data_IF_451439832771
#
_entry.id   IF_451439832771
#
_cell.length_a   1.000
_cell.length_b   1.000
_cell.length_c   1.000
_cell.angle_alpha   90.00
_cell.angle_beta   90.00
_cell.angle_gamma   90.00
#
_symmetry.space_group_name_H-M   'P 1'
#
loop_
_entity.id
_entity.type
_entity.pdbx_description
1 polymer ?
#
# COMPACT_ATOMS: atom_id res chain seq x y z
N UNK A 1 -88.60 -34.12 -7.23
CA UNK A 1 -89.86 -33.64 -9.03
C UNK A 1 -89.17 -32.25 -9.28
N UNK A 2 -89.00 -31.84 -10.60
CA UNK A 2 -88.38 -31.41 -11.29
C UNK A 2 -87.92 -29.74 -10.16
N UNK A 3 -86.54 -29.51 -10.99
CA UNK A 3 -85.95 -28.71 -12.00
C UNK A 3 -86.56 -27.17 -12.33
N UNK A 4 -85.69 -26.26 -12.21
CA UNK A 4 -85.41 -25.62 -13.81
C UNK A 4 -84.94 -24.13 -13.58
N UNK A 5 -83.76 -24.55 -14.18
CA UNK A 5 -82.19 -23.07 -13.92
C UNK A 5 -83.28 -21.92 -13.88
N UNK A 6 -82.04 -20.63 -14.04
CA UNK A 6 -81.97 -20.03 -15.19
C UNK A 6 -80.49 -18.66 -14.53
N UNK A 7 -80.04 -18.75 -15.23
CA UNK A 7 -77.88 -17.96 -14.74
C UNK A 7 -78.74 -16.59 -14.99
N UNK A 8 -77.13 -16.17 -14.11
CA UNK A 8 -76.83 -14.32 -14.40
C UNK A 8 -75.93 -13.89 -13.67
N UNK A 9 -74.29 -14.04 -14.44
CA UNK A 9 -73.78 -13.06 -14.72
C UNK A 9 -72.44 -12.51 -13.73
N UNK A 10 -71.25 -12.89 -14.15
CA UNK A 10 -70.22 -12.29 -13.24
C UNK A 10 -69.91 -10.89 -13.49
N UNK A 11 -69.78 -9.82 -12.33
CA UNK A 11 -68.65 -8.72 -12.63
C UNK A 11 -67.65 -8.82 -11.34
N UNK A 12 -66.42 -8.94 -12.68
CA UNK A 12 -65.15 -9.21 -12.03
C UNK A 12 -64.42 -7.63 -11.93
N UNK A 13 -64.49 -7.06 -10.97
CA UNK A 13 -63.42 -5.68 -11.25
C UNK A 13 -61.75 -5.94 -11.26
N UNK A 14 -61.39 -5.37 -12.17
CA UNK A 14 -59.56 -4.92 -12.33
C UNK A 14 -59.22 -4.07 -11.63
N UNK A 15 -57.92 -5.05 -10.45
CA UNK A 15 -57.29 -3.93 -9.95
C UNK A 15 -56.14 -3.75 -10.95
N UNK A 16 -55.65 -2.38 -11.68
CA UNK A 16 -54.57 -1.82 -11.83
C UNK A 16 -53.71 -1.82 -10.71
N UNK A 17 -52.70 -2.76 -11.14
CA UNK A 17 -50.94 -2.30 -10.60
C UNK A 17 -50.45 -0.79 -11.01
N UNK A 18 -50.21 -0.27 -10.25
CA UNK A 18 -49.36 0.56 -11.09
C UNK A 18 -47.73 0.09 -10.72
N UNK A 19 -47.10 -0.26 -11.48
CA UNK A 19 -45.34 -0.73 -11.33
C UNK A 19 -44.64 1.06 -11.81
N UNK A 20 -44.22 1.20 -10.28
CA UNK A 20 -43.28 2.52 -10.23
C UNK A 20 -42.01 1.45 -10.78
N UNK A 21 -41.67 1.64 -11.85
CA UNK A 21 -40.41 1.42 -12.49
C UNK A 21 -39.04 2.89 -12.09
N UNK A 22 -38.27 2.27 -10.82
CA UNK A 22 -37.15 3.22 -10.46
C UNK A 22 -36.19 2.91 -11.32
N UNK A 23 -35.31 3.96 -12.31
CA UNK A 23 -34.48 4.26 -12.95
C UNK A 23 -33.41 4.34 -12.08
N UNK A 24 -32.49 3.29 -11.56
CA UNK A 24 -31.37 3.48 -10.55
C UNK A 24 -30.24 3.83 -11.69
N UNK A 25 -29.74 5.20 -11.89
CA UNK A 25 -28.41 5.75 -12.63
C UNK A 25 -27.39 4.71 -12.02
N UNK A 26 -26.49 4.03 -11.94
CA UNK A 26 -25.33 3.76 -12.35
C UNK A 26 -24.34 4.87 -12.96
N UNK A 27 -23.89 5.49 -12.43
CA UNK A 27 -22.96 6.69 -12.59
C UNK A 27 -21.70 5.64 -12.82
N UNK A 28 -21.42 5.27 -13.85
CA UNK A 28 -19.89 4.83 -14.28
C UNK A 28 -19.50 5.96 -14.33
N UNK A 29 -18.43 5.83 -13.26
CA UNK A 29 -17.44 7.35 -13.61
C UNK A 29 -16.27 6.54 -14.06
N UNK A 30 -15.73 7.11 -15.29
CA UNK A 30 -14.94 6.93 -16.41
C UNK A 30 -13.49 6.91 -15.18
N UNK A 31 -13.00 6.01 -14.89
CA UNK A 31 -11.48 6.16 -14.32
C UNK A 31 -10.67 7.38 -15.63
N UNK A 32 -10.66 8.38 -15.08
CA UNK A 32 -9.32 8.83 -15.83
C UNK A 32 -8.72 8.36 -16.13
N UNK A 33 -8.06 8.60 -17.41
CA UNK A 33 -6.39 8.39 -17.89
C UNK A 33 -5.49 8.43 -17.06
N UNK A 34 -4.56 7.86 -16.82
CA UNK A 34 -3.54 8.14 -16.27
C UNK A 34 -2.98 9.34 -16.83
N UNK A 35 -2.12 10.16 -16.56
CA UNK A 35 -1.31 11.13 -16.49
C UNK A 35 0.18 10.53 -16.72
N UNK A 36 0.82 10.52 -18.23
CA UNK A 36 2.20 10.63 -18.18
C UNK A 36 3.03 11.54 -17.32
N UNK A 37 3.95 10.90 -16.61
CA UNK A 37 5.28 11.78 -15.64
C UNK A 37 6.82 11.37 -16.36
N UNK A 38 6.56 10.04 -17.06
CA UNK A 38 8.15 9.79 -17.42
C UNK A 38 9.01 10.56 -17.90
N UNK A 39 8.91 11.82 -18.44
CA UNK A 39 9.67 12.99 -18.64
C UNK A 39 10.04 13.85 -17.36
N UNK A 40 9.31 13.88 -16.22
CA UNK A 40 10.27 14.13 -15.06
C UNK A 40 11.17 13.08 -14.38
N UNK A 41 10.77 11.81 -14.79
CA UNK A 41 11.40 10.48 -13.97
C UNK A 41 12.77 10.96 -14.80
N UNK A 42 12.78 11.28 -16.56
CA UNK A 42 13.96 11.45 -17.10
C UNK A 42 15.41 12.82 -16.36
N UNK A 43 14.23 13.90 -16.48
CA UNK A 43 14.90 15.14 -15.81
C UNK A 43 15.66 14.89 -14.37
N UNK A 44 15.08 13.91 -13.49
CA UNK A 44 15.84 13.56 -12.06
C UNK A 44 16.65 12.22 -12.69
N UNK A 45 17.15 12.32 -14.04
CA UNK A 45 18.11 11.34 -13.95
C UNK A 45 18.25 9.77 -13.96
N UNK A 46 16.71 9.47 -13.96
CA UNK A 46 16.40 7.84 -13.95
C UNK A 46 16.32 7.54 -15.44
N UNK A 47 16.48 6.55 -15.83
CA UNK A 47 15.85 5.42 -16.98
C UNK A 47 14.83 5.17 -16.98
N UNK A 48 13.64 5.54 -17.40
CA UNK A 48 12.46 5.63 -17.24
C UNK A 48 11.80 4.18 -18.09
N UNK A 49 12.88 3.48 -18.59
CA UNK A 49 12.54 2.03 -19.12
C UNK A 49 12.90 0.67 -18.04
N UNK A 50 13.91 1.19 -17.13
CA UNK A 50 14.43 0.42 -15.58
C UNK A 50 13.64 0.70 -14.52
N UNK A 51 12.49 1.94 -14.41
CA UNK A 51 11.95 2.60 -13.53
C UNK A 51 10.63 2.61 -13.66
N UNK A 52 9.57 2.91 -12.23
CA UNK A 52 8.41 3.30 -12.62
C UNK A 52 7.91 4.51 -11.24
N UNK A 53 6.58 5.16 -11.42
CA UNK A 53 6.20 5.76 -10.46
C UNK A 53 4.84 5.92 -10.77
N UNK A 54 4.18 5.66 -9.59
CA UNK A 54 2.46 5.69 -9.88
C UNK A 54 2.44 6.57 -8.75
N UNK A 55 1.81 7.61 -9.00
CA UNK A 55 0.48 8.24 -7.72
C UNK A 55 -0.75 8.50 -8.02
N UNK A 56 -1.44 8.54 -7.01
CA UNK A 56 -2.86 8.63 -7.10
C UNK A 56 -3.27 9.55 -6.05
N UNK A 57 -4.16 10.48 -6.66
CA UNK A 57 -5.24 11.41 -5.79
C UNK A 57 -6.09 10.81 -5.22
N UNK A 58 -6.33 11.15 -4.17
CA UNK A 58 -7.51 9.97 -2.97
C UNK A 58 -8.75 10.66 -3.54
N UNK A 59 -9.29 11.63 -3.83
CA UNK A 59 -10.39 12.48 -4.06
C UNK A 59 -10.99 11.83 -5.13
N UNK A 60 -10.36 11.66 -6.62
CA UNK A 60 -10.66 11.19 -7.84
C UNK A 60 -10.53 10.14 -8.64
N UNK A 61 -8.97 9.57 -7.23
CA UNK A 61 -8.56 8.46 -8.45
C UNK A 61 -7.69 9.27 -9.34
N UNK A 62 -7.65 10.01 -10.01
CA UNK A 62 -6.28 10.18 -11.15
C UNK A 62 -5.13 9.64 -10.46
N UNK A 63 -4.77 9.30 -11.73
CA UNK A 63 -3.04 8.42 -11.87
C UNK A 63 -2.40 9.86 -12.36
N UNK A 64 -1.27 9.48 -12.24
CA UNK A 64 0.23 9.90 -12.35
C UNK A 64 1.18 8.72 -12.73
N UNK A 65 2.00 8.24 -13.86
CA UNK A 65 1.93 7.08 -14.12
C UNK A 65 3.53 7.17 -15.13
N UNK A 66 4.90 6.74 -14.46
CA UNK A 66 5.60 6.17 -15.85
C UNK A 66 5.91 5.20 -15.76
N UNK A 67 6.16 4.49 -17.38
CA UNK A 67 6.19 3.13 -17.67
C UNK A 67 4.92 2.05 -17.30
N UNK A 68 4.29 1.94 -17.48
CA UNK A 68 2.84 1.53 -17.21
C UNK A 68 3.15 0.09 -17.22
N UNK A 69 3.99 -0.46 -18.12
CA UNK A 69 4.34 -1.97 -17.83
C UNK A 69 4.98 -2.29 -16.78
N UNK A 70 5.63 -1.54 -16.53
CA UNK A 70 6.69 -1.81 -15.31
C UNK A 70 5.71 -1.30 -14.00
N UNK A 71 4.68 -0.80 -14.30
CA UNK A 71 3.94 -0.32 -13.08
C UNK A 71 2.85 -1.63 -12.51
N UNK A 72 2.48 -2.07 -13.38
CA UNK A 72 2.26 -3.59 -12.79
C UNK A 72 3.06 -4.71 -13.05
N UNK A 73 4.03 -4.76 -13.12
CA UNK A 73 5.06 -5.88 -12.80
C UNK A 73 5.52 -6.12 -11.01
N UNK A 74 5.29 -7.07 -10.58
CA UNK A 74 5.22 -7.62 -9.28
C UNK A 74 7.21 -7.63 -9.09
N UNK A 75 7.64 -7.13 -7.63
CA UNK A 75 8.88 -7.27 -7.46
C UNK A 75 8.65 -7.49 -5.72
N UNK A 76 9.66 -8.02 -5.44
CA UNK A 76 10.01 -8.05 -3.63
C UNK A 76 9.53 -6.42 -3.14
N UNK A 77 9.02 -6.47 -1.95
CA UNK A 77 8.49 -5.29 -1.96
C UNK A 77 10.02 -4.41 -0.44
N UNK A 78 10.87 -5.92 -0.37
CA UNK A 78 12.11 -5.07 0.36
C UNK A 78 11.51 -5.00 1.86
N UNK A 79 12.40 -3.78 2.14
CA UNK A 79 11.81 -3.23 3.46
C UNK A 79 10.39 -2.15 3.51
N UNK A 80 9.83 -2.26 2.20
CA UNK A 80 8.70 -1.52 2.45
C UNK A 80 7.60 -2.65 3.10
N UNK A 81 7.43 -3.72 2.95
CA UNK A 81 6.53 -4.50 3.59
C UNK A 81 6.49 -4.39 4.76
N UNK A 82 7.68 -3.57 5.81
CA UNK A 82 7.27 -3.25 7.01
C UNK A 82 6.11 -2.09 7.30
N UNK A 83 5.46 -1.76 6.71
CA UNK A 83 3.88 -0.75 6.45
C UNK A 83 3.37 -1.98 7.13
N UNK A 84 2.37 -3.19 6.35
CA UNK A 84 1.92 -4.14 6.12
C UNK A 84 2.54 -5.21 7.71
N UNK A 85 4.03 -5.00 8.10
CA UNK A 85 4.82 -5.90 9.63
C UNK A 85 4.54 -5.01 10.65
N UNK A 86 4.42 -3.62 10.67
CA UNK A 86 3.62 -2.60 11.49
C UNK A 86 2.30 -2.43 11.99
N UNK A 87 1.67 -2.62 11.39
CA UNK A 87 0.10 -3.03 11.16
C UNK A 87 -0.48 -4.51 11.76
N UNK A 88 0.06 -5.18 11.63
CA UNK A 88 0.00 -6.79 11.90
C UNK A 88 1.02 -6.55 12.88
N UNK A 89 1.80 -6.14 13.69
CA UNK A 89 2.15 -6.19 15.01
C UNK A 89 1.58 -5.59 16.02
N UNK A 90 1.31 -4.34 15.45
CA UNK A 90 0.45 -3.38 16.65
C UNK A 90 -1.30 -3.98 16.88
N UNK A 91 -1.78 -4.68 15.71
CA UNK A 91 -2.96 -5.08 16.05
C UNK A 91 -3.25 -6.52 16.51
N UNK A 92 -1.92 -7.07 16.52
CA UNK A 92 -1.67 -8.79 17.18
C UNK A 92 -1.48 -8.52 18.64
N UNK A 93 -1.03 -7.20 18.93
CA UNK A 93 -0.40 -6.96 20.27
C UNK A 93 1.17 -7.48 20.40
N UNK A 94 1.47 -7.71 19.42
CA UNK A 94 2.95 -8.45 19.66
C UNK A 94 3.88 -7.67 19.67
N UNK A 95 3.55 -6.16 19.22
CA UNK A 95 4.54 -5.14 19.97
C UNK A 95 4.06 -4.21 19.80
N UNK A 96 3.85 -3.11 20.43
CA UNK A 96 3.65 -1.75 20.41
C UNK A 96 4.56 -0.75 20.54
N UNK A 97 4.22 0.77 20.48
CA UNK A 97 5.27 1.66 19.36
C UNK A 97 6.58 1.82 20.33
N UNK A 98 6.42 1.55 21.79
CA UNK A 98 7.43 1.52 22.63
C UNK A 98 8.64 0.01 22.99
N UNK A 99 7.68 -0.96 22.18
CA UNK A 99 8.09 -2.43 23.00
C UNK A 99 9.88 -2.46 21.94
N UNK A 100 10.41 -2.75 23.48
CA UNK A 100 11.83 -2.80 23.11
C UNK A 100 12.22 -4.38 22.53
N UNK A 101 13.06 -4.40 21.26
CA UNK A 101 13.98 -5.46 20.76
C UNK A 101 15.28 -5.61 21.53
N UNK A 102 15.78 -6.11 22.22
CA UNK A 102 16.94 -6.62 22.56
C UNK A 102 18.12 -6.75 21.56
N UNK A 103 19.29 -5.96 21.79
CA UNK A 103 20.39 -6.15 20.43
C UNK A 103 20.91 -7.61 20.96
N UNK A 104 21.71 -8.49 19.99
CA UNK A 104 21.79 -9.81 20.26
C UNK A 104 23.19 -9.43 20.49
N UNK A 105 23.90 -8.18 20.29
CA UNK A 105 25.31 -8.19 20.59
C UNK A 105 26.09 -8.59 19.06
N UNK A 106 25.45 -9.05 18.02
CA UNK A 106 26.23 -9.31 16.86
C UNK A 106 26.02 -8.04 15.69
N UNK A 107 27.31 -7.87 15.34
CA UNK A 107 28.03 -7.03 14.97
C UNK A 107 26.90 -6.70 13.40
N UNK A 108 26.04 -6.01 12.63
CA UNK A 108 25.47 -5.77 11.59
C UNK A 108 25.84 -5.18 9.89
N UNK A 109 25.78 -5.00 9.27
CA UNK A 109 26.37 -4.42 8.07
C UNK A 109 26.06 -2.97 8.13
N UNK A 110 24.77 -2.35 8.55
CA UNK A 110 24.00 -1.32 9.16
C UNK A 110 24.44 -0.77 10.02
N UNK A 111 25.28 0.19 10.92
CA UNK A 111 26.33 0.41 12.41
C UNK A 111 24.87 0.75 13.14
N UNK A 112 24.13 1.74 12.22
CA UNK A 112 22.20 2.10 13.04
C UNK A 112 21.70 0.98 13.26
N UNK A 113 21.57 -0.46 13.22
CA UNK A 113 21.11 -1.64 13.62
C UNK A 113 21.28 -2.46 14.98
N UNK A 114 22.47 -2.29 15.37
CA UNK A 114 23.60 -2.14 16.52
C UNK A 114 23.60 -1.64 17.55
N UNK A 115 22.43 -1.75 17.91
CA UNK A 115 21.44 -1.59 19.31
C UNK A 115 20.54 -1.60 19.38
N UNK A 116 19.82 -1.77 20.53
CA UNK A 116 19.01 -2.15 20.65
C UNK A 116 17.45 -1.25 20.45
N UNK A 117 16.31 -1.87 20.27
CA UNK A 117 15.59 -1.05 19.04
C UNK A 117 14.21 -0.89 20.04
N UNK A 118 13.17 0.16 20.17
CA UNK A 118 11.70 -0.05 19.72
C UNK A 118 10.95 0.19 18.31
N UNK A 119 9.92 -0.83 17.96
CA UNK A 119 9.16 -0.56 17.13
C UNK A 119 9.07 0.83 16.33
N UNK A 120 9.01 1.45 17.00
CA UNK A 120 8.99 3.18 16.15
C UNK A 120 10.34 3.97 16.00
N UNK A 121 11.46 2.58 16.73
CA UNK A 121 12.86 3.51 16.23
C UNK A 121 13.24 2.58 15.13
N UNK A 122 12.47 1.47 14.88
CA UNK A 122 12.86 0.29 13.94
C UNK A 122 12.46 0.51 12.35
N UNK A 123 10.90 1.13 12.85
CA UNK A 123 10.91 1.15 11.03
C UNK A 123 12.06 2.61 10.30
N UNK A 124 11.77 3.66 11.21
CA UNK A 124 12.89 4.45 10.09
C UNK A 124 13.87 3.87 9.31
N UNK A 125 14.92 3.21 11.28
CA UNK A 125 16.18 2.58 10.37
C UNK A 125 16.01 1.66 9.73
N UNK A 126 14.83 0.53 9.36
CA UNK A 126 14.68 -0.19 8.35
C UNK A 126 15.54 -1.57 8.81
N UNK A 127 15.30 -1.61 10.17
CA UNK A 127 16.31 -2.44 11.27
C UNK A 127 15.53 -3.73 11.13
N UNK A 128 16.14 -4.69 9.57
CA UNK A 128 15.76 -6.15 9.24
C UNK A 128 15.33 -7.00 10.63
N UNK A 129 16.33 -7.03 11.04
CA UNK A 129 16.63 -8.29 12.57
C UNK A 129 15.15 -7.65 13.07
N UNK A 130 15.03 -6.89 13.60
CA UNK A 130 13.23 -6.22 14.06
C UNK A 130 12.08 -6.84 13.45
N UNK A 131 12.30 -6.90 12.37
CA UNK A 131 10.84 -7.42 11.62
C UNK A 131 11.15 -8.83 11.44
N UNK A 132 12.26 -9.30 11.30
CA UNK A 132 12.12 -11.06 11.45
C UNK A 132 12.05 -11.44 13.30
N UNK A 133 11.72 -10.66 13.74
CA UNK A 133 11.47 -11.27 15.03
C UNK A 133 9.73 -11.08 15.36
N UNK A 134 9.28 -10.14 14.64
CA UNK A 134 7.96 -10.03 14.93
C UNK A 134 7.22 -10.74 13.51
N UNK A 135 7.62 -11.21 12.66
CA UNK A 135 7.52 -12.48 11.86
C UNK A 135 7.24 -13.96 12.20
N UNK A 136 8.53 -14.02 13.30
CA UNK A 136 8.34 -15.18 14.23
C UNK A 136 7.55 -15.12 15.41
N UNK A 137 7.02 -13.90 16.29
CA UNK A 137 6.34 -14.00 17.30
C UNK A 137 4.32 -13.49 16.61
N UNK A 138 4.62 -13.12 15.59
CA UNK A 138 3.24 -13.30 14.77
C UNK A 138 2.27 -14.96 13.95
N UNK A 139 3.84 -15.34 13.74
CA UNK A 139 4.12 -16.93 13.12
C UNK A 139 3.59 -17.16 11.72
N UNK A 140 4.09 -17.99 11.20
CA UNK A 140 3.54 -18.23 9.53
C UNK A 140 1.96 -18.28 9.35
N UNK A 141 1.44 -18.94 9.82
CA UNK A 141 -0.39 -18.69 10.17
C UNK A 141 -0.62 -17.49 9.91
N UNK A 142 -0.73 -16.46 10.84
CA UNK A 142 -1.04 -15.24 11.12
C UNK A 142 -0.63 -14.13 10.17
N UNK A 143 0.83 -14.51 9.48
CA UNK A 143 1.34 -13.79 8.05
C UNK A 143 0.56 -14.13 6.95
N UNK A 144 0.15 -14.88 6.54
CA UNK A 144 -0.19 -15.88 5.34
C UNK A 144 -2.03 -14.91 5.54
N UNK A 145 -2.45 -15.08 6.78
CA UNK A 145 -4.25 -14.89 7.19
C UNK A 145 -3.71 -13.09 7.19
N UNK A 146 -3.05 -12.26 7.78
CA UNK A 146 -2.85 -10.88 7.66
C UNK A 146 -3.01 -10.27 6.10
N UNK A 147 -1.63 -10.70 5.70
CA UNK A 147 -0.94 -10.79 4.05
C UNK A 147 -2.63 -10.84 3.15
N UNK A 148 -3.28 -11.76 3.30
CA UNK A 148 -4.41 -11.99 2.61
C UNK A 148 -5.44 -11.45 3.19
N UNK A 149 -5.63 -10.80 4.17
CA UNK A 149 -6.84 -9.90 4.49
C UNK A 149 -6.34 -8.34 4.23
N UNK A 150 -5.18 -8.07 3.83
CA UNK A 150 -4.32 -7.57 3.24
C UNK A 150 -4.40 -6.53 1.56
N UNK A 151 -4.73 -8.12 1.33
CA UNK A 151 -4.72 -8.40 -0.29
C UNK A 151 -3.46 -7.60 -0.40
N UNK A 152 -2.62 -7.88 -0.06
CA UNK A 152 -0.84 -7.26 0.02
C UNK A 152 0.05 -8.02 -1.11
N UNK A 153 -0.56 -7.80 -2.12
CA UNK A 153 0.65 -8.45 -3.65
C UNK A 153 0.02 -9.71 -4.14
N UNK A 154 0.66 -10.82 -3.80
CA UNK A 154 0.64 -12.08 -3.88
C UNK A 154 0.48 -12.68 -2.66
N UNK A 155 0.54 -12.07 -1.31
CA UNK A 155 0.18 -12.63 -0.26
C UNK A 155 0.84 -13.99 0.60
N UNK A 156 2.17 -13.92 -0.32
CA UNK A 156 2.81 -15.08 0.04
C UNK A 156 4.28 -14.82 1.73
N UNK A 157 3.61 -15.61 1.89
CA UNK A 157 4.21 -15.31 3.46
C UNK A 157 5.56 -16.80 3.63
N UNK A 158 5.65 -17.27 2.91
CA UNK A 158 6.68 -18.40 1.90
C UNK A 158 6.76 -19.65 3.01
N UNK A 159 7.41 -20.01 3.92
CA UNK A 159 7.62 -21.46 4.82
C UNK A 159 8.02 -21.31 6.34
N UNK A 160 7.78 -21.94 7.11
CA UNK A 160 8.51 -22.28 8.06
C UNK A 160 9.92 -21.54 8.21
N UNK A 161 10.81 -22.32 7.42
CA UNK A 161 12.18 -22.14 7.35
C UNK A 161 12.10 -20.73 6.71
N UNK A 162 11.52 -20.01 5.90
CA UNK A 162 11.79 -18.80 5.12
C UNK A 162 10.73 -17.75 5.63
N UNK A 163 10.17 -17.81 6.79
CA UNK A 163 9.35 -16.85 7.42
C UNK A 163 10.21 -15.54 7.67
N UNK A 164 11.19 -15.28 8.16
CA UNK A 164 11.64 -14.38 8.21
C UNK A 164 13.02 -13.49 7.00
N UNK A 165 12.35 -14.02 5.79
CA UNK A 165 13.08 -13.90 4.42
C UNK A 165 11.92 -13.64 3.74
N UNK A 166 10.72 -14.02 3.56
CA UNK A 166 10.10 -14.04 2.14
C UNK A 166 9.62 -12.73 1.72
N UNK A 167 9.98 -11.57 2.07
CA UNK A 167 10.40 -10.71 1.54
C UNK A 167 11.29 -10.06 1.48
N UNK A 168 12.23 -10.23 1.49
CA UNK A 168 13.57 -10.12 1.11
C UNK A 168 14.14 -10.73 -0.05
N UNK A 169 13.34 -11.90 -0.28
CA UNK A 169 13.57 -12.43 -1.31
C UNK A 169 12.57 -12.53 -2.18
N UNK A 170 12.43 -13.33 -3.38
CA UNK A 170 11.35 -13.13 -4.54
C UNK A 170 9.95 -13.92 -4.37
N UNK A 171 9.62 -14.51 -3.06
CA UNK A 171 8.67 -14.62 -2.37
C UNK A 171 7.34 -14.18 -2.35
N UNK A 172 7.54 -13.33 -1.64
CA UNK A 172 6.35 -12.25 -1.69
C UNK A 172 6.32 -10.78 -2.99
N UNK A 173 5.52 -10.79 -3.23
CA UNK A 173 5.56 -10.11 -4.96
C UNK A 173 4.71 -8.60 -4.67
N UNK A 174 4.99 -7.59 -4.74
CA UNK A 174 3.65 -6.59 -5.27
C UNK A 174 4.34 -5.35 -6.55
N UNK A 175 3.38 -4.92 -6.67
CA UNK A 175 3.58 -3.89 -8.16
C UNK A 175 3.29 -2.45 -7.55
N UNK A 176 4.07 -1.51 -8.13
CA UNK A 176 3.56 0.01 -7.77
C UNK A 176 2.00 0.59 -7.87
N UNK A 177 1.11 -0.25 -8.60
CA UNK A 177 -0.14 -0.37 -8.79
C UNK A 177 -0.49 -0.80 -7.32
N UNK A 178 -0.16 -1.73 -6.94
CA UNK A 178 -0.98 -2.75 -5.87
C UNK A 178 -0.44 -1.97 -4.48
N UNK A 179 1.04 -1.49 -4.62
CA UNK A 179 1.22 -0.58 -3.25
C UNK A 179 0.43 0.52 -3.30
N UNK A 180 0.07 1.01 -4.42
CA UNK A 180 -0.71 2.25 -4.18
C UNK A 180 -1.88 2.20 -3.66
N UNK A 181 -2.55 0.57 -3.98
CA UNK A 181 -4.20 0.47 -3.73
C UNK A 181 -4.09 -0.42 -2.26
N UNK A 182 -3.07 -0.83 -1.79
CA UNK A 182 -2.77 -0.77 -0.43
C UNK A 182 -2.93 0.05 0.60
N UNK A 183 -2.24 1.28 -0.39
CA UNK A 183 -1.77 2.55 0.42
C UNK A 183 -3.43 3.45 1.00
N UNK A 184 -3.71 3.31 -0.51
CA UNK A 184 -5.19 4.02 -0.39
C UNK A 184 -6.43 3.62 0.86
N UNK A 185 -6.23 2.43 1.18
CA UNK A 185 -7.23 1.83 1.71
C UNK A 185 -6.63 2.09 3.62
N UNK A 186 -5.37 1.59 3.26
CA UNK A 186 -4.33 2.45 4.66
C UNK A 186 -4.79 3.84 5.06
N UNK A 187 -4.74 5.13 4.32
CA UNK A 187 -5.22 5.73 4.23
C UNK A 187 -6.37 6.56 4.40
N UNK A 188 -7.40 5.51 3.58
CA UNK A 188 -8.56 5.80 3.95
C UNK A 188 -9.18 4.82 5.61
N UNK A 189 -8.36 4.29 6.32
CA UNK A 189 -8.57 3.40 7.34
C UNK A 189 -9.52 2.08 7.00
N UNK A 190 -9.82 1.67 6.13
CA UNK A 190 -10.40 0.58 5.28
C UNK A 190 -9.79 -0.78 5.32
N UNK A 191 -8.67 -1.14 6.08
CA UNK A 191 -8.13 -2.25 6.57
C UNK A 191 -8.76 -2.97 7.78
N UNK A 192 -9.80 -2.90 8.18
CA UNK A 192 -10.14 -3.10 9.50
C UNK A 192 -9.13 -3.39 10.66
N UNK A 193 -8.63 -2.48 10.96
CA UNK A 193 -8.25 -2.27 11.74
C UNK A 193 -9.04 -1.49 13.22
N UNK A 194 -8.11 -1.68 13.90
CA UNK A 194 -8.51 -0.52 15.46
C UNK A 194 -7.85 0.76 15.39
N UNK A 195 -8.78 1.71 16.01
CA UNK A 195 -8.21 3.35 15.81
C UNK A 195 -7.13 3.56 16.24
N UNK A 196 -6.97 2.47 17.87
CA UNK A 196 -5.19 2.82 18.53
C UNK A 196 -4.14 2.51 17.09
N UNK A 197 -4.35 1.21 16.50
CA UNK A 197 -3.56 0.50 15.35
C UNK A 197 -3.49 1.59 14.31
N UNK A 198 -4.57 2.52 13.91
CA UNK A 198 -3.88 3.68 13.23
C UNK A 198 -3.18 4.49 13.31
N UNK A 199 -3.65 4.95 14.56
CA UNK A 199 -3.25 6.21 14.92
C UNK A 199 -1.33 5.58 15.62
N UNK A 200 -1.32 4.41 15.77
CA UNK A 200 0.29 4.25 16.02
C UNK A 200 0.89 4.60 14.85
N UNK A 201 0.15 3.69 14.08
CA UNK A 201 1.11 3.42 12.90
C UNK A 201 1.46 4.96 12.07
N UNK A 202 0.50 5.71 11.91
CA UNK A 202 0.74 7.05 11.52
C UNK A 202 1.83 7.72 12.35
N UNK A 203 1.76 7.64 13.37
CA UNK A 203 3.13 8.26 14.52
C UNK A 203 4.28 7.10 14.04
N UNK A 204 4.28 5.89 13.57
CA UNK A 204 6.18 5.50 13.63
C UNK A 204 5.93 5.66 11.67
N UNK A 205 4.98 5.87 11.33
CA UNK A 205 5.16 6.06 9.22
C UNK A 205 5.46 7.19 9.31
N UNK A 206 5.27 8.32 9.67
CA UNK A 206 5.54 9.75 9.67
C UNK A 206 7.15 9.33 9.22
N UNK A 207 7.62 10.45 7.89
CA UNK A 207 8.91 10.62 7.65
C UNK A 207 9.08 11.56 7.61
N UNK A 208 8.57 13.10 7.41
CA UNK A 208 8.55 14.35 6.84
C UNK A 208 7.56 15.09 7.25
N UNK A 209 7.43 16.64 7.15
CA UNK A 209 6.27 17.44 6.78
C UNK A 209 7.05 18.62 6.90
N UNK A 210 5.79 19.32 6.61
CA UNK A 210 6.11 20.63 6.08
C UNK A 210 4.68 21.46 6.25
N UNK A 211 4.98 22.99 5.95
CA UNK A 211 3.99 23.89 6.09
C UNK A 211 2.36 23.33 5.16
N UNK A 212 1.73 22.93 6.25
CA UNK A 212 -0.06 22.02 5.59
C UNK A 212 0.16 20.58 5.23
N UNK A 213 1.55 19.92 5.26
CA UNK A 213 1.46 18.40 4.78
C UNK A 213 2.32 18.18 5.61
N UNK A 214 1.88 16.46 5.50
CA UNK A 214 2.48 15.36 6.35
C UNK A 214 2.96 13.98 5.47
N UNK A 215 4.12 13.83 5.66
CA UNK A 215 4.72 12.32 4.32
C UNK A 215 5.02 11.72 5.41
N UNK A 216 4.13 10.27 4.84
CA UNK A 216 4.33 8.58 5.58
C UNK A 216 4.88 7.76 4.75
N UNK A 217 6.30 7.63 4.88
CA UNK A 217 6.62 6.62 3.65
C UNK A 217 7.86 5.96 4.26
N UNK A 218 7.78 4.91 3.23
CA UNK A 218 8.89 3.98 3.53
C UNK A 218 9.92 3.38 2.35
N UNK A 219 11.11 3.40 2.65
CA UNK A 219 12.24 3.35 1.31
C UNK A 219 12.25 1.41 1.81
N UNK A 220 12.72 0.79 0.34
CA UNK A 220 12.73 -0.41 0.25
C UNK A 220 14.38 -0.38 -0.58
N UNK A 221 14.85 -1.47 -0.45
CA UNK A 221 16.17 -2.07 -1.16
C UNK A 221 16.25 -3.58 -1.41
N UNK A 222 16.13 -4.02 -2.26
CA UNK A 222 16.47 -5.76 -2.23
C UNK A 222 17.69 -5.96 -2.86
N UNK A 223 18.74 -6.36 -2.22
CA UNK A 223 20.16 -6.76 -2.53
C UNK A 223 20.34 -7.70 -3.13
N UNK A 224 21.21 -8.39 -4.27
CA UNK A 224 20.48 -9.35 -5.04
C UNK A 224 22.29 -9.16 -5.57
N UNK A 225 23.19 -10.62 -4.65
CA UNK A 225 24.39 -10.64 -5.18
C UNK A 225 24.83 -10.82 -6.50
N UNK A 226 23.92 -11.57 -7.49
CA UNK A 226 24.31 -12.10 -9.07
C UNK A 226 23.49 -11.52 -9.82
N UNK A 227 22.45 -10.34 -9.20
CA UNK A 227 21.88 -9.77 -10.32
C UNK A 227 21.33 -7.83 -10.00
N UNK A 228 20.45 -7.46 -10.57
CA UNK A 228 19.93 -6.32 -10.27
C UNK A 228 19.45 -6.14 -9.01
N UNK A 229 19.75 -5.15 -8.59
CA UNK A 229 19.17 -5.03 -7.13
C UNK A 229 17.99 -4.04 -7.55
N UNK A 230 16.74 -3.99 -6.47
CA UNK A 230 15.42 -3.48 -6.91
C UNK A 230 15.37 -1.83 -5.68
N UNK A 231 14.95 -1.54 -5.86
CA UNK A 231 14.82 -0.15 -4.86
C UNK A 231 13.08 0.30 -5.16
N UNK A 232 12.76 0.83 -3.96
CA UNK A 232 11.55 1.36 -3.55
C UNK A 232 11.51 2.54 -2.87
N UNK A 233 10.50 3.82 -2.93
CA UNK A 233 9.97 4.56 -2.42
C UNK A 233 9.10 4.63 -2.72
N UNK A 234 7.65 4.69 -1.24
CA UNK A 234 6.54 4.09 -0.83
C UNK A 234 5.69 5.12 -0.12
N UNK A 235 4.68 5.34 -0.06
CA UNK A 235 4.15 6.53 0.83
C UNK A 235 2.63 7.15 0.26
N UNK A 236 2.54 8.42 1.29
CA UNK A 236 1.47 8.98 1.11
C UNK A 236 1.86 10.36 1.74
N UNK A 237 0.99 11.60 0.93
CA UNK A 237 1.65 12.63 1.21
C UNK A 237 -0.12 12.98 1.96
N UNK A 238 0.12 13.82 2.79
CA UNK A 238 -1.63 14.30 3.23
C UNK A 238 -1.23 15.96 3.03
N UNK A 239 -1.66 16.72 2.81
CA UNK A 239 -1.63 17.96 2.11
C UNK A 239 -3.40 18.69 2.79
N UNK A 240 -3.70 19.49 3.53
CA UNK A 240 -5.05 19.85 3.63
C UNK A 240 -6.38 18.57 3.94
N UNK A 241 -6.84 19.08 2.80
CA UNK A 241 -8.41 18.25 2.52
C UNK A 241 -7.62 16.87 1.46
N UNK A 242 -6.65 16.78 1.05
CA UNK A 242 -6.12 16.19 -0.51
C UNK A 242 -5.03 15.19 0.31
N UNK A 243 -5.07 13.47 -0.32
CA UNK A 243 -4.25 12.84 0.27
C UNK A 243 -3.55 12.45 -1.09
N UNK A 244 -2.00 12.35 -1.73
CA UNK A 244 -1.04 11.78 -2.44
C UNK A 244 -0.66 10.47 -2.21
N UNK A 245 -0.87 9.12 -2.40
CA UNK A 245 -0.22 8.12 -2.69
C UNK A 245 0.34 7.56 -3.71
N UNK A 246 1.79 7.30 -3.36
CA UNK A 246 2.93 7.29 -4.25
C UNK A 246 3.51 5.99 -4.15
N UNK A 247 3.86 5.08 -5.31
CA UNK A 247 4.65 4.15 -4.83
C UNK A 247 5.61 4.33 -6.62
N UNK A 248 7.16 4.58 -6.04
CA UNK A 248 8.54 4.56 -7.16
C UNK A 248 9.13 3.36 -6.98
N UNK A 249 9.44 2.36 -8.26
CA UNK A 249 10.04 1.37 -8.47
C UNK A 249 11.39 1.60 -9.32
N UNK A 250 12.36 1.22 -9.18
CA UNK A 250 13.35 1.75 -10.03
C UNK A 250 14.68 0.17 -9.86
N UNK A 251 15.24 -0.41 -10.73
CA UNK A 251 16.27 -1.04 -10.64
C UNK A 251 17.34 -0.25 -10.11
N UNK A 252 18.27 -0.99 -9.44
CA UNK A 252 19.44 -0.12 -8.95
C UNK A 252 20.91 -0.61 -9.23
N UNK A 253 21.36 -0.56 -10.49
CA UNK A 253 22.93 -1.01 -10.47
C UNK A 253 24.17 -1.36 -9.32
N UNK A 254 24.03 0.27 -8.77
CA UNK A 254 24.98 0.21 -7.72
C UNK A 254 24.38 1.46 -6.65
N UNK A 255 24.82 1.48 -5.74
CA UNK A 255 25.00 2.26 -4.25
C UNK A 255 24.66 3.95 -4.95
N UNK A 256 24.81 4.22 -5.93
CA UNK A 256 24.62 5.83 -6.20
C UNK A 256 23.07 5.91 -6.50
N UNK A 257 22.50 4.94 -6.53
CA UNK A 257 20.91 5.23 -6.83
C UNK A 257 20.21 5.22 -5.54
N UNK A 258 20.51 5.03 -4.55
CA UNK A 258 20.29 4.93 -3.44
C UNK A 258 19.34 6.34 -3.03
N UNK A 259 19.60 7.43 -3.31
CA UNK A 259 19.42 8.70 -2.81
C UNK A 259 17.80 8.82 -4.35
N UNK A 260 18.14 8.43 -5.64
CA UNK A 260 17.52 8.36 -6.44
C UNK A 260 16.07 7.84 -6.12
N UNK A 261 15.59 7.10 -5.24
CA UNK A 261 14.39 6.19 -4.45
C UNK A 261 13.24 7.82 -4.08
N UNK A 262 14.26 8.18 -3.15
CA UNK A 262 13.03 9.61 -2.53
C UNK A 262 13.47 10.76 -3.30
N UNK A 263 14.19 11.22 -3.90
CA UNK A 263 14.29 12.36 -4.68
C UNK A 263 13.78 12.84 -6.19
N UNK A 264 13.71 11.57 -6.99
CA UNK A 264 13.05 11.57 -7.76
C UNK A 264 11.08 11.29 -7.10
N UNK A 265 10.73 10.93 -6.36
CA UNK A 265 9.35 10.99 -6.03
C UNK A 265 8.96 12.03 -5.32
N UNK A 266 9.93 13.09 -4.97
CA UNK A 266 10.38 14.22 -4.51
C UNK A 266 9.54 15.23 -5.62
N UNK A 267 10.37 14.82 -6.71
CA UNK A 267 10.66 15.85 -7.92
C UNK A 267 9.35 15.73 -8.86
N UNK A 268 8.57 14.03 -8.99
CA UNK A 268 7.52 14.14 -9.71
C UNK A 268 5.98 14.56 -8.76
N UNK A 269 5.66 14.26 -7.27
CA UNK A 269 4.98 14.79 -6.20
C UNK A 269 5.41 16.80 -6.48
N UNK A 270 6.53 17.50 -6.65
CA UNK A 270 6.23 18.77 -6.39
C UNK A 270 5.96 18.97 -8.26
N UNK A 271 6.68 18.63 -9.29
CA UNK A 271 5.95 18.60 -10.29
C UNK A 271 4.86 18.75 -10.45
N UNK A 272 3.85 17.97 -9.98
CA UNK A 272 2.23 17.90 -10.11
C UNK A 272 1.81 19.01 -9.09
N UNK A 273 2.45 20.00 -8.08
CA UNK A 273 2.02 20.53 -7.43
C UNK A 273 1.12 19.97 -5.99
N UNK A 274 1.60 18.76 -5.67
CA UNK A 274 1.33 17.94 -4.65
C UNK A 274 1.32 18.72 -3.08
N UNK A 275 2.69 19.25 -2.79
CA UNK A 275 3.13 19.90 -2.00
C UNK A 275 2.18 21.15 -1.98
N UNK A 276 1.68 21.92 -2.58
CA UNK A 276 1.11 23.39 -2.64
C UNK A 276 0.26 23.39 -1.56
N UNK A 277 -0.56 22.22 -1.17
CA UNK A 277 -2.13 22.22 -0.38
C UNK A 277 -3.27 23.29 -0.82
N UNK A 278 -3.58 23.03 -1.79
CA UNK A 278 -4.56 24.22 -1.99
C UNK A 278 -6.27 23.49 -0.92
#
# INVERSE_FOLDING_TARGET
>A
MSSSSFMQVFGAATARLFALSGLVFFASGAVADPIDVSDTVAAAGVQVTASTIVVRRLSDNQMWVSNADRSNQRYSPASTSKIPHTLIALQTGVAQPDTVFEWDGKRRTFDGWNRDHSLSSAFPNSVVWVYQEIARRVGLAGMTEWLGRFDYGNAEAGTEATLTTYWLDDTLQISAVEQTDFLKRLSRRDLSLSDETYSAADTIMQSDAGDGWTMYSKTGWRFRRDGMDIGWYVGWLRCSAETYLFAFNLDMPDRSYVDLRRSTSYAVLEAMGAFDCP
#
